data_IF_649666448734
#
_entry.id   IF_649666448734
#
_cell.length_a   1.000
_cell.length_b   1.000
_cell.length_c   1.000
_cell.angle_alpha   90.00
_cell.angle_beta   90.00
_cell.angle_gamma   90.00
#
_symmetry.space_group_name_H-M   'P 1'
#
loop_
_entity.id
_entity.type
_entity.pdbx_description
1 polymer ?
#
# COMPACT_ATOMS: atom_id res chain seq x y z
N UNK A 1 12.30 19.62 -11.24
CA UNK A 1 10.98 20.14 -10.92
C UNK A 1 11.06 19.86 -9.64
N UNK A 2 10.83 21.48 -9.46
CA UNK A 2 10.57 21.94 -8.32
C UNK A 2 8.71 21.72 -7.29
N UNK A 3 8.69 21.71 -6.67
CA UNK A 3 7.11 21.23 -6.19
C UNK A 3 7.03 22.30 -5.39
N UNK A 4 7.31 23.04 -5.15
CA UNK A 4 6.92 23.78 -4.41
C UNK A 4 5.82 24.92 -4.12
N UNK A 5 4.83 25.41 -5.04
CA UNK A 5 3.58 25.09 -5.16
C UNK A 5 2.43 24.21 -4.63
N UNK A 6 2.65 22.61 -4.12
CA UNK A 6 2.29 21.72 -3.95
C UNK A 6 2.23 21.77 -2.53
N UNK A 7 0.81 21.52 -2.01
CA UNK A 7 0.42 21.23 -0.39
C UNK A 7 -0.81 20.04 -0.31
N UNK A 8 -0.49 18.82 -0.55
CA UNK A 8 -1.25 17.01 -0.36
C UNK A 8 -1.44 17.20 1.44
N UNK A 9 -3.01 17.27 1.16
CA UNK A 9 -3.29 16.53 1.98
C UNK A 9 -3.57 15.00 1.62
N UNK A 10 -2.59 13.73 2.67
CA UNK A 10 -2.64 12.54 2.38
C UNK A 10 -3.69 12.02 3.58
N UNK A 11 -4.35 11.10 3.07
CA UNK A 11 -5.35 10.29 3.99
C UNK A 11 -4.93 8.71 3.77
N UNK A 12 -4.55 8.13 4.91
CA UNK A 12 -3.85 7.06 5.39
C UNK A 12 -4.70 6.16 6.56
N UNK A 13 -5.30 4.78 5.95
CA UNK A 13 -5.82 4.27 6.99
C UNK A 13 -4.44 3.77 8.13
N UNK A 14 -3.12 3.61 7.58
CA UNK A 14 -2.01 3.20 8.16
C UNK A 14 -1.32 3.95 7.71
N UNK A 15 -0.24 4.39 8.74
CA UNK A 15 0.74 5.50 8.17
C UNK A 15 2.40 5.03 8.31
N UNK A 16 1.95 4.48 9.79
CA UNK A 16 3.45 4.40 10.22
C UNK A 16 2.95 3.27 11.51
N UNK A 17 2.05 2.74 12.28
CA UNK A 17 1.69 1.93 12.76
C UNK A 17 2.40 0.05 12.87
N UNK A 18 2.36 0.10 11.40
CA UNK A 18 2.97 -1.13 10.84
C UNK A 18 3.93 -1.02 9.77
N UNK A 19 4.75 -1.97 9.67
CA UNK A 19 5.63 -2.26 8.67
C UNK A 19 5.27 -2.77 7.49
N UNK A 20 5.32 -2.60 6.60
CA UNK A 20 4.52 -3.12 5.51
C UNK A 20 5.04 -2.35 3.97
N UNK A 21 4.89 -2.90 2.84
CA UNK A 21 5.24 -1.85 1.74
C UNK A 21 4.85 -0.72 1.12
N UNK A 22 3.47 -0.73 1.75
CA UNK A 22 2.26 0.56 1.21
C UNK A 22 2.50 1.69 2.17
N UNK A 23 3.74 1.24 3.41
CA UNK A 23 3.73 2.38 4.40
C UNK A 23 4.92 2.95 4.08
N UNK A 24 5.49 2.44 4.09
CA UNK A 24 7.10 2.72 3.32
C UNK A 24 7.07 3.12 2.32
N UNK A 25 6.27 2.79 1.52
CA UNK A 25 6.10 3.83 0.23
C UNK A 25 5.63 4.97 0.15
N UNK A 26 4.85 5.26 0.61
CA UNK A 26 4.10 6.59 1.22
C UNK A 26 4.88 7.40 1.68
N UNK A 27 5.61 7.12 2.81
CA UNK A 27 6.91 7.53 3.59
C UNK A 27 8.14 8.24 2.39
N UNK A 28 8.45 7.51 1.78
CA UNK A 28 9.42 7.21 0.60
C UNK A 28 9.03 8.84 -0.24
N UNK A 29 7.67 8.51 -0.47
CA UNK A 29 6.91 9.45 -1.28
C UNK A 29 7.00 10.52 -0.93
N UNK A 30 6.61 11.08 0.47
CA UNK A 30 6.53 12.02 1.53
C UNK A 30 7.82 12.99 1.68
N UNK A 31 8.58 12.32 2.07
CA UNK A 31 10.39 12.40 2.09
C UNK A 31 10.31 13.19 0.56
N UNK A 32 10.07 12.41 -0.57
CA UNK A 32 10.71 13.27 -1.91
C UNK A 32 9.97 13.98 -2.29
N UNK A 33 9.02 14.08 -2.04
CA UNK A 33 8.27 15.48 -2.43
C UNK A 33 8.54 16.72 -1.61
N UNK A 34 8.62 16.17 -0.28
CA UNK A 34 9.14 17.42 1.02
C UNK A 34 10.34 18.08 0.67
N UNK A 35 11.84 17.11 -0.29
CA UNK A 35 12.36 17.14 -0.34
C UNK A 35 12.79 18.28 -1.75
N UNK A 36 11.44 17.92 -2.32
CA UNK A 36 11.67 18.74 -3.74
C UNK A 36 10.36 19.91 -3.57
N UNK A 37 10.37 20.44 -2.12
CA UNK A 37 9.96 21.71 -1.61
C UNK A 37 8.28 21.77 -1.70
N UNK A 38 7.55 20.74 -1.96
CA UNK A 38 6.04 20.60 -1.40
C UNK A 38 5.62 20.55 -0.03
N UNK A 39 4.25 20.86 -0.05
CA UNK A 39 4.14 20.72 1.49
C UNK A 39 2.95 19.46 2.29
N UNK A 40 3.03 18.42 2.84
CA UNK A 40 2.30 17.56 2.57
C UNK A 40 1.81 17.42 4.49
N UNK A 41 0.65 17.65 4.53
CA UNK A 41 -0.21 16.90 5.39
C UNK A 41 -0.71 15.22 5.52
N UNK A 42 -0.91 14.79 6.68
CA UNK A 42 -0.92 13.26 6.47
C UNK A 42 -2.16 13.25 7.79
N UNK A 43 -3.07 12.42 7.13
CA UNK A 43 -3.98 12.66 8.25
C UNK A 43 -3.99 10.35 8.08
N UNK A 44 -4.17 10.36 9.53
CA UNK A 44 -4.12 9.02 9.54
C UNK A 44 -4.36 8.18 11.02
N UNK A 45 -5.12 7.11 11.72
CA UNK A 45 -4.79 6.66 12.79
C UNK A 45 -2.97 6.49 13.52
N UNK A 46 -3.41 6.79 14.88
CA UNK A 46 -2.60 6.68 15.13
C UNK A 46 -2.04 5.46 16.52
N UNK A 47 -0.78 4.95 16.98
CA UNK A 47 -0.88 4.37 18.34
C UNK A 47 -0.12 5.08 19.06
N UNK A 48 0.28 4.48 20.35
CA UNK A 48 1.26 4.70 21.11
C UNK A 48 2.47 4.48 21.08
N UNK A 49 2.71 3.37 20.28
CA UNK A 49 4.03 2.75 19.82
C UNK A 49 3.90 2.63 18.15
N UNK A 50 3.95 3.20 17.34
CA UNK A 50 4.68 2.69 16.07
C UNK A 50 5.58 2.30 15.96
N UNK A 51 5.50 1.18 14.40
CA UNK A 51 6.44 0.99 14.33
C UNK A 51 7.51 1.51 13.55
N UNK A 52 7.54 2.80 13.36
CA UNK A 52 8.85 3.45 12.36
C UNK A 52 8.15 5.34 12.47
N UNK A 53 8.92 6.01 12.72
CA UNK A 53 8.62 7.71 13.27
C UNK A 53 7.54 8.05 11.59
N UNK A 54 6.84 8.85 11.60
CA UNK A 54 5.90 9.47 10.39
C UNK A 54 6.62 10.27 9.97
N UNK A 55 7.01 10.07 8.33
CA UNK A 55 7.77 11.49 7.79
C UNK A 55 6.33 12.18 6.91
N UNK A 56 6.92 13.64 7.72
CA UNK A 56 6.10 14.70 7.49
C UNK A 56 5.13 15.17 8.88
N UNK A 57 4.13 16.06 8.40
CA UNK A 57 3.31 16.47 9.27
C UNK A 57 1.92 15.73 9.60
N UNK A 58 2.44 14.70 10.91
CA UNK A 58 1.24 13.76 11.12
C UNK A 58 -0.30 14.02 11.89
N UNK A 59 -1.26 14.74 11.64
CA UNK A 59 -2.63 14.59 12.54
C UNK A 59 -3.70 13.24 12.96
N UNK A 60 -3.59 12.98 13.92
CA UNK A 60 -4.24 12.06 14.74
C UNK A 60 -5.88 11.60 14.15
N UNK A 61 -6.20 10.83 13.60
CA UNK A 61 -7.96 10.69 13.70
C UNK A 61 -8.25 9.68 14.19
N UNK A 62 -9.12 9.52 15.31
CA UNK A 62 -10.04 8.95 15.71
C UNK A 62 -10.15 7.36 15.63
N UNK A 63 -9.54 6.73 16.08
CA UNK A 63 -9.86 5.18 15.47
C UNK A 63 -9.85 4.49 16.38
N UNK A 64 -11.02 3.31 16.36
CA UNK A 64 -10.41 1.73 17.07
C UNK A 64 -9.75 0.74 16.77
N UNK A 65 -8.74 -0.19 17.49
CA UNK A 65 -8.20 -1.13 17.31
C UNK A 65 -9.14 -2.23 16.66
N UNK A 66 -8.97 -2.88 15.76
CA UNK A 66 -9.56 -3.87 14.78
C UNK A 66 -9.93 -5.16 15.16
N UNK A 67 -10.90 -5.39 15.79
CA UNK A 67 -10.80 -7.27 16.92
C UNK A 67 -10.37 -8.70 16.08
N UNK A 68 -8.92 -9.05 16.79
CA UNK A 68 -8.15 -9.97 16.36
C UNK A 68 -6.90 -9.64 15.22
N UNK A 69 -6.98 -8.27 15.18
CA UNK A 69 -5.95 -7.29 14.69
C UNK A 69 -5.24 -6.09 15.06
N UNK A 70 -5.69 -5.98 16.46
CA UNK A 70 -5.60 -4.80 17.17
C UNK A 70 -3.76 -3.70 16.54
N UNK A 71 -2.67 -4.34 15.82
CA UNK A 71 -2.35 -3.44 15.14
C UNK A 71 -2.72 -2.68 14.05
N UNK A 72 -3.72 -3.15 13.47
CA UNK A 72 -4.74 -1.96 12.69
C UNK A 72 -5.84 -1.24 13.38
N UNK A 73 -5.80 0.03 12.55
CA UNK A 73 -7.18 0.62 13.26
C UNK A 73 -7.95 0.65 12.56
N UNK A 74 -9.54 0.82 12.69
CA UNK A 74 -10.13 1.43 12.17
C UNK A 74 -11.03 3.20 12.23
N UNK A 75 -10.61 3.79 11.54
CA UNK A 75 -11.00 5.31 11.49
C UNK A 75 -11.79 5.55 11.39
N UNK A 76 -12.74 6.30 12.39
CA UNK A 76 -13.98 6.53 12.48
C UNK A 76 -14.57 8.20 11.87
N UNK A 77 -14.55 8.90 12.14
CA UNK A 77 -14.83 10.14 11.74
C UNK A 77 -13.77 11.11 11.23
N UNK A 78 -14.29 12.30 10.38
CA UNK A 78 -13.69 13.07 9.65
C UNK A 78 -14.42 14.60 11.00
N UNK A 79 -14.10 14.87 12.36
CA UNK A 79 -13.72 15.55 13.10
C UNK A 79 -13.64 16.83 12.57
N UNK A 80 -14.91 17.90 13.30
CA UNK A 80 -14.52 19.38 13.08
C UNK A 80 -13.58 19.87 13.14
N UNK A 81 -12.64 19.71 13.94
CA UNK A 81 -11.21 20.00 14.37
C UNK A 81 -10.01 19.56 13.20
N UNK A 82 -10.42 18.34 12.58
CA UNK A 82 -9.61 17.59 11.72
C UNK A 82 -10.11 18.84 9.85
N UNK A 83 -10.97 18.36 9.99
CA UNK A 83 -11.81 20.07 8.94
C UNK A 83 -10.98 21.28 8.80
N UNK A 84 -11.40 21.67 10.21
CA UNK A 84 -10.56 22.81 10.38
C UNK A 84 -8.99 23.13 9.83
N UNK A 85 -8.17 21.87 10.09
CA UNK A 85 -6.99 21.65 9.89
C UNK A 85 -6.50 21.47 8.48
N UNK A 86 -7.66 20.54 7.91
CA UNK A 86 -7.08 20.44 6.46
C UNK A 86 -7.84 22.01 6.02
N UNK A 87 -8.88 22.84 5.89
CA UNK A 87 -9.01 23.95 5.95
C UNK A 87 -7.98 25.11 6.00
N UNK A 88 -7.49 24.92 6.96
CA UNK A 88 -6.24 25.78 7.31
C UNK A 88 -5.21 25.76 7.05
N UNK A 89 -4.73 24.40 6.10
CA UNK A 89 -3.36 23.85 5.59
C UNK A 89 -3.73 24.17 4.17
N UNK A 90 -4.96 24.24 3.77
CA UNK A 90 -5.57 24.94 2.15
C UNK A 90 -4.60 23.94 0.70
N UNK A 91 -5.04 22.97 1.19
CA UNK A 91 -4.23 21.69 0.05
C UNK A 91 -4.85 22.23 -1.25
N UNK A 92 -3.84 21.89 -2.48
CA UNK A 92 -4.54 21.56 -3.67
C UNK A 92 -4.34 20.82 -4.38
N UNK A 93 -4.08 19.48 -3.59
CA UNK A 93 -4.49 17.90 -3.80
C UNK A 93 -4.97 17.27 -2.52
N UNK A 94 -5.68 16.44 -2.76
CA UNK A 94 -5.92 15.31 -1.39
C UNK A 94 -5.46 14.26 -2.35
N UNK A 95 -4.65 13.25 -1.68
CA UNK A 95 -4.14 12.06 -1.99
C UNK A 95 -5.04 11.29 -0.63
N UNK A 96 -5.66 10.09 -1.49
CA UNK A 96 -5.99 8.73 -0.52
C UNK A 96 -5.23 7.49 -0.78
N UNK A 97 -4.75 6.89 0.20
CA UNK A 97 -4.21 5.81 0.11
C UNK A 97 -4.82 4.54 0.38
N UNK A 98 -6.57 4.62 1.05
CA UNK A 98 -6.99 3.28 1.39
C UNK A 98 -8.90 4.11 1.17
N UNK A 99 -10.03 3.09 0.87
CA UNK A 99 -10.62 3.39 0.69
C UNK A 99 -11.99 2.96 2.37
N UNK A 100 -11.36 3.84 3.01
CA UNK A 100 -11.95 3.51 4.47
C UNK A 100 -12.91 4.99 4.76
N UNK A 101 -13.90 4.64 5.72
CA UNK A 101 -14.65 5.62 6.18
C UNK A 101 -14.26 7.10 6.18
N UNK A 102 -13.12 7.45 6.89
CA UNK A 102 -12.69 9.02 6.56
C UNK A 102 -11.89 9.41 5.24
N UNK A 103 -11.34 8.47 4.74
CA UNK A 103 -11.16 8.67 2.78
C UNK A 103 -12.37 9.25 2.27
N UNK A 104 -13.35 8.27 2.34
CA UNK A 104 -14.82 8.62 1.90
C UNK A 104 -14.96 9.76 2.15
N UNK A 105 -15.19 10.53 3.43
CA UNK A 105 -15.87 11.57 3.75
C UNK A 105 -14.32 12.92 3.54
N UNK A 106 -13.23 12.74 3.29
CA UNK A 106 -12.02 13.74 3.14
C UNK A 106 -12.57 14.36 1.35
N UNK A 107 -12.97 12.64 0.41
CA UNK A 107 -13.38 12.86 -1.12
C UNK A 107 -14.34 13.90 -1.22
N UNK A 108 -15.70 13.64 -0.31
CA UNK A 108 -16.37 14.66 -0.03
C UNK A 108 -16.13 16.10 0.28
N UNK A 109 -15.05 16.03 1.23
CA UNK A 109 -14.91 17.74 1.48
C UNK A 109 -13.78 17.99 0.26
N UNK A 110 -13.43 17.48 -0.64
CA UNK A 110 -12.41 17.72 -1.42
C UNK A 110 -13.07 18.13 -3.16
N UNK A 111 -14.21 17.47 -3.12
CA UNK A 111 -14.83 17.73 -4.39
C UNK A 111 -16.10 19.11 -3.92
N UNK A 112 -16.16 18.96 -2.63
CA UNK A 112 -16.97 20.16 -2.26
C UNK A 112 -16.21 21.38 -2.34
N UNK A 113 -14.68 21.37 -2.30
CA UNK A 113 -14.02 22.55 -2.27
C UNK A 113 -13.14 22.68 -3.91
N UNK A 114 -13.41 21.85 -5.17
CA UNK A 114 -12.86 21.71 -5.93
C UNK A 114 -11.21 20.79 -5.99
N UNK A 115 -10.80 21.06 -5.10
CA UNK A 115 -9.70 20.17 -4.81
C UNK A 115 -9.41 18.84 -6.02
N UNK A 116 -8.24 18.45 -6.46
CA UNK A 116 -8.47 17.61 -7.05
C UNK A 116 -7.75 16.19 -6.70
N UNK A 117 -8.23 14.94 -6.48
CA UNK A 117 -8.07 13.48 -5.92
C UNK A 117 -7.48 12.33 -6.71
N UNK A 118 -6.00 12.58 -6.44
CA UNK A 118 -5.57 10.94 -6.33
C UNK A 118 -5.50 10.17 -5.42
N UNK A 119 -6.36 8.74 -6.20
CA UNK A 119 -5.86 7.43 -5.17
C UNK A 119 -5.18 6.38 -5.72
N UNK A 120 -4.29 5.98 -4.30
CA UNK A 120 -3.12 5.39 -4.64
C UNK A 120 -3.99 3.71 -4.54
N UNK A 121 -3.86 2.68 -5.39
CA UNK A 121 -4.16 1.74 -4.66
C UNK A 121 -2.80 0.48 -4.44
N UNK A 122 -2.97 -0.03 -2.87
CA UNK A 122 -2.08 -0.55 -2.14
C UNK A 122 -1.82 -2.02 -1.31
N UNK A 123 -3.64 -2.31 -1.13
CA UNK A 123 -4.01 -3.58 -1.01
C UNK A 123 -5.36 -3.99 -1.55
N UNK A 124 -5.66 -5.16 -2.03
CA UNK A 124 -6.84 -5.73 -2.83
C UNK A 124 -8.15 -6.33 -1.46
N UNK A 125 -8.90 -5.27 -1.19
CA UNK A 125 -9.92 -5.49 -0.62
C UNK A 125 -10.82 -6.34 -0.89
N UNK A 126 -11.53 -5.96 -2.12
CA UNK A 126 -11.78 -6.76 -2.46
C UNK A 126 -11.83 -8.57 -2.76
N UNK A 127 -10.71 -9.24 -2.06
CA UNK A 127 -10.55 -10.65 -2.02
C UNK A 127 -10.57 -10.91 -1.12
N UNK A 128 -10.30 -10.63 0.16
CA UNK A 128 -10.54 -10.40 1.53
C UNK A 128 -11.38 -11.83 1.89
N UNK A 129 -12.97 -11.19 1.36
CA UNK A 129 -13.75 -11.97 1.60
C UNK A 129 -13.63 -13.62 1.69
N UNK A 130 -12.69 -13.59 0.58
CA UNK A 130 -12.26 -15.42 -0.01
C UNK A 130 -11.51 -15.89 1.52
N UNK A 131 -10.98 -15.69 1.32
CA UNK A 131 -10.11 -16.14 2.68
C UNK A 131 -10.79 -16.31 4.16
N UNK A 132 -12.09 -15.56 4.13
CA UNK A 132 -13.04 -16.11 5.26
C UNK A 132 -14.23 -16.93 5.00
N UNK A 133 -14.22 -17.28 3.96
CA UNK A 133 -15.03 -17.90 3.18
C UNK A 133 -16.24 -17.31 2.85
N UNK A 134 -16.40 -15.90 2.75
CA UNK A 134 -17.31 -15.12 2.02
C UNK A 134 -17.13 -14.83 0.89
N UNK A 135 -16.24 -15.35 -0.51
CA UNK A 135 -16.56 -15.14 -1.37
C UNK A 135 -17.04 -14.45 -2.26
N UNK A 136 -18.93 -14.91 -1.93
CA UNK A 136 -19.94 -14.55 -2.56
C UNK A 136 -20.49 -12.54 -2.48
N UNK A 137 -19.61 -12.39 -1.57
CA UNK A 137 -19.56 -10.92 -1.40
C UNK A 137 -18.43 -10.58 -1.90
N UNK A 138 -18.07 -10.79 -2.91
CA UNK A 138 -16.75 -10.11 -3.78
C UNK A 138 -17.20 -8.78 -4.77
N UNK A 139 -18.41 -9.13 -5.54
CA UNK A 139 -18.85 -8.08 -6.60
C UNK A 139 -19.55 -7.18 -5.62
N UNK A 140 -20.18 -7.47 -4.60
CA UNK A 140 -20.35 -6.14 -3.58
C UNK A 140 -19.23 -5.55 -2.88
N UNK A 141 -18.64 -5.90 -2.85
CA UNK A 141 -17.30 -5.02 -2.20
C UNK A 141 -15.97 -4.10 -3.34
N UNK A 142 -16.71 -5.06 -4.56
CA UNK A 142 -15.89 -4.54 -6.04
C UNK A 142 -16.94 -3.18 -6.12
N UNK A 143 -18.08 -3.18 -6.26
CA UNK A 143 -19.37 -2.61 -6.05
C UNK A 143 -19.15 -1.36 -5.45
N UNK A 144 -18.65 -1.34 -4.23
CA UNK A 144 -17.99 -0.27 -2.73
C UNK A 144 -16.74 0.44 -3.25
N UNK A 145 -16.18 -0.54 -3.38
CA UNK A 145 -14.72 0.28 -3.85
C UNK A 145 -14.67 1.01 -5.50
N UNK A 146 -15.64 0.76 -6.22
CA UNK A 146 -15.96 0.97 -7.79
C UNK A 146 -16.12 2.44 -7.39
N UNK A 147 -17.20 2.97 -6.36
CA UNK A 147 -18.04 3.92 -6.26
C UNK A 147 -17.06 4.43 -5.35
N UNK A 148 -15.85 4.33 -4.51
CA UNK A 148 -15.25 5.17 -4.21
C UNK A 148 -14.16 6.01 -5.26
N UNK A 149 -13.45 5.04 -5.60
CA UNK A 149 -12.25 4.80 -6.73
C UNK A 149 -12.90 6.69 -7.91
N UNK A 150 -14.24 5.74 -8.26
CA UNK A 150 -15.19 6.76 -9.19
C UNK A 150 -15.56 8.36 -8.76
N UNK A 151 -15.13 8.34 -7.84
CA UNK A 151 -15.20 9.88 -7.16
C UNK A 151 -13.38 10.68 -7.19
N UNK A 152 -12.66 10.14 -7.19
CA UNK A 152 -11.40 10.40 -7.52
C UNK A 152 -11.16 10.92 -9.08
N UNK A 153 -9.91 12.03 -9.31
CA UNK A 153 -9.80 12.30 -10.82
C UNK A 153 -8.48 11.25 -11.80
N UNK A 154 -7.81 10.75 -10.59
CA UNK A 154 -6.96 9.72 -11.08
C UNK A 154 -6.55 8.24 -10.12
N UNK A 155 -6.48 7.40 -10.59
CA UNK A 155 -6.42 6.20 -9.71
C UNK A 155 -4.67 5.35 -9.87
N UNK A 156 -3.55 5.08 -9.27
CA UNK A 156 -2.58 4.91 -9.51
C UNK A 156 -2.03 3.72 -8.72
N UNK A 157 -1.66 2.38 -9.51
CA UNK A 157 -1.28 1.38 -9.17
C UNK A 157 0.42 0.88 -9.12
N UNK A 158 0.47 -0.08 -8.08
CA UNK A 158 2.30 -0.38 -8.11
C UNK A 158 2.20 -1.40 -9.41
N UNK A 159 1.88 -1.49 -10.06
CA UNK A 159 2.20 -2.44 -11.32
C UNK A 159 1.39 -2.33 -12.47
N UNK A 160 2.00 -2.74 -13.52
CA UNK A 160 0.94 -2.93 -14.82
C UNK A 160 0.15 -3.94 -15.07
N UNK A 161 0.11 -5.21 -14.01
CA UNK A 161 -0.69 -6.05 -14.06
C UNK A 161 -1.60 -5.54 -13.09
N UNK A 162 -1.66 -4.45 -11.94
CA UNK A 162 -3.06 -4.29 -11.64
C UNK A 162 -3.35 -2.90 -11.86
N UNK A 163 -2.83 -2.60 -12.77
CA UNK A 163 -3.40 -1.40 -13.74
C UNK A 163 -4.66 -1.77 -14.44
N UNK A 164 -3.92 -3.04 -15.20
CA UNK A 164 -5.01 -3.87 -16.12
C UNK A 164 -5.97 -4.54 -15.23
N UNK A 165 -5.83 -5.38 -13.73
CA UNK A 165 -6.65 -5.74 -13.08
C UNK A 165 -8.28 -4.09 -12.75
N UNK A 166 -7.45 -3.50 -12.33
CA UNK A 166 -8.65 -2.19 -11.67
C UNK A 166 -9.20 -1.47 -13.33
N UNK A 167 -8.75 -1.43 -14.28
CA UNK A 167 -9.37 -1.99 -15.44
C UNK A 167 -10.53 -2.36 -16.27
N UNK A 168 -10.15 -3.26 -15.86
CA UNK A 168 -10.98 -4.66 -16.00
C UNK A 168 -12.34 -4.44 -15.00
N UNK A 169 -12.33 -4.64 -13.61
CA UNK A 169 -13.10 -4.06 -12.95
C UNK A 169 -13.35 -2.97 -12.55
N UNK A 170 -13.07 -1.80 -13.66
CA UNK A 170 -13.77 -0.43 -14.09
C UNK A 170 -14.04 0.54 -12.51
N UNK A 171 -12.37 0.18 -12.31
CA UNK A 171 -12.72 1.40 -11.16
C UNK A 171 -12.22 2.79 -10.98
N UNK A 172 -11.76 2.69 -11.90
CA UNK A 172 -11.55 4.53 -12.52
C UNK A 172 -11.62 4.62 -14.36
N UNK A 173 -11.92 5.65 -14.41
CA UNK A 173 -11.50 5.86 -15.97
C UNK A 173 -10.16 7.06 -16.35
N UNK A 174 -9.33 6.91 -15.04
CA UNK A 174 -7.90 7.24 -15.55
C UNK A 174 -7.31 6.76 -14.55
N UNK A 175 -6.59 5.39 -15.10
CA UNK A 175 -5.60 4.27 -13.84
C UNK A 175 -4.16 4.41 -14.93
N UNK A 176 -3.13 5.00 -14.17
CA UNK A 176 -1.82 5.16 -14.27
C UNK A 176 -0.88 4.50 -12.97
N UNK A 177 0.14 3.93 -13.65
CA UNK A 177 1.36 2.98 -13.49
C UNK A 177 1.96 3.96 -12.05
N UNK A 178 2.21 4.13 -11.45
CA UNK A 178 3.00 4.44 -9.83
C UNK A 178 3.60 3.40 -9.39
N UNK A 179 5.13 3.06 -10.12
CA UNK A 179 5.95 1.67 -9.67
C UNK A 179 6.25 2.24 -8.47
N UNK A 180 6.76 1.59 -7.67
CA UNK A 180 7.44 1.39 -6.45
C UNK A 180 8.76 1.41 -6.71
N UNK A 181 9.57 2.02 -6.33
CA UNK A 181 10.70 2.15 -6.19
C UNK A 181 11.75 1.38 -5.08
N UNK A 182 12.79 0.49 -5.71
CA UNK A 182 13.76 -0.08 -4.61
C UNK A 182 15.12 0.47 -3.88
N UNK A 183 15.32 0.91 -2.84
CA UNK A 183 16.75 1.51 -2.38
C UNK A 183 17.53 0.37 -3.49
N UNK A 184 18.16 1.19 -4.17
CA UNK A 184 19.54 0.87 -4.84
C UNK A 184 20.93 0.71 -4.13
N UNK A 185 20.92 1.66 -3.11
CA UNK A 185 21.78 1.20 -1.85
C UNK A 185 21.91 0.21 -1.36
N UNK A 186 20.62 -0.13 -0.85
CA UNK A 186 20.12 -1.61 -0.27
C UNK A 186 20.27 -3.09 -1.58
N UNK A 187 19.62 -3.06 -2.47
CA UNK A 187 19.15 -4.27 -2.94
C UNK A 187 20.14 -3.63 -4.74
N UNK A 188 21.03 -4.48 -4.71
CA UNK A 188 21.87 -4.80 -5.83
C UNK A 188 22.33 -5.29 -6.39
N UNK A 189 22.95 -6.10 -7.81
CA UNK A 189 23.32 -7.12 -7.47
C UNK A 189 25.25 -7.19 -7.16
N UNK A 190 25.14 -6.04 -6.81
CA UNK A 190 27.10 -6.11 -6.55
C UNK A 190 26.63 -6.34 -4.96
N UNK A 191 25.64 -6.43 -4.48
CA UNK A 191 24.92 -7.07 -2.81
C UNK A 191 25.57 -8.59 -3.00
N UNK A 192 25.66 -9.28 -3.75
CA UNK A 192 25.61 -10.65 -3.77
C UNK A 192 26.83 -10.98 -2.68
N UNK A 193 26.46 -11.98 -1.82
CA UNK A 193 26.54 -12.78 -1.16
C UNK A 193 27.34 -13.68 -1.10
N UNK A 194 28.63 -14.01 -1.50
CA UNK A 194 29.16 -16.17 -2.04
C UNK A 194 29.11 -16.60 -0.61
N UNK A 195 29.63 -16.32 0.35
CA UNK A 195 30.30 -16.69 1.66
C UNK A 195 28.87 -17.24 2.11
N UNK A 196 27.86 -16.05 2.61
CA UNK A 196 26.66 -16.19 3.63
C UNK A 196 25.73 -17.32 2.71
N UNK A 197 26.40 -17.00 1.50
CA UNK A 197 25.52 -18.56 0.39
C UNK A 197 25.68 -19.72 0.59
N UNK A 198 27.02 -19.74 0.51
CA UNK A 198 27.38 -21.31 1.15
C UNK A 198 27.48 -22.04 2.61
N UNK A 199 27.10 -20.63 3.50
CA UNK A 199 26.80 -20.71 4.74
C UNK A 199 25.64 -21.68 4.99
N UNK A 200 24.45 -20.84 4.30
CA UNK A 200 23.29 -21.86 3.92
C UNK A 200 23.01 -23.32 3.38
N UNK A 201 24.84 -24.08 2.84
CA UNK A 201 24.05 -24.89 2.35
C UNK A 201 24.40 -25.21 0.63
N UNK A 202 24.28 -23.47 0.06
CA UNK A 202 23.94 -23.47 -0.90
C UNK A 202 25.15 -23.50 -1.94
N UNK A 203 25.59 -24.07 -3.28
CA UNK A 203 26.86 -24.00 -3.83
C UNK A 203 26.61 -23.13 -5.32
N UNK A 204 27.73 -22.48 -5.47
CA UNK A 204 27.57 -21.44 -6.42
C UNK A 204 26.81 -21.05 -7.43
N UNK A 205 27.06 -22.36 -8.14
CA UNK A 205 25.46 -22.98 -9.48
C UNK A 205 24.66 -23.38 -9.50
N UNK A 206 23.97 -23.35 -7.70
CA UNK A 206 22.62 -24.25 -7.48
C UNK A 206 21.50 -23.22 -7.96
N UNK A 207 20.95 -23.63 -8.50
CA UNK A 207 19.21 -22.69 -8.73
C UNK A 207 18.31 -22.65 -7.41
N UNK A 208 18.79 -21.85 -6.67
CA UNK A 208 18.13 -21.95 -5.48
C UNK A 208 16.88 -20.54 -5.72
N UNK A 209 15.66 -21.22 -5.60
CA UNK A 209 14.31 -20.67 -5.77
C UNK A 209 13.73 -19.80 -4.22
N UNK A 210 13.56 -19.13 -3.81
CA UNK A 210 13.23 -18.50 -2.46
C UNK A 210 12.12 -17.68 -2.52
N UNK A 211 11.75 -18.20 -1.57
CA UNK A 211 9.79 -17.56 -1.17
C UNK A 211 10.35 -16.17 0.27
N UNK A 212 10.54 -15.28 -0.06
CA UNK A 212 10.50 -14.39 0.97
C UNK A 212 8.75 -13.17 1.22
N UNK A 213 8.48 -13.43 2.36
CA UNK A 213 7.62 -12.81 3.14
C UNK A 213 7.09 -13.17 4.08
N UNK A 214 5.76 -12.90 4.74
CA UNK A 214 4.93 -13.32 5.62
C UNK A 214 4.17 -14.39 5.27
N UNK A 215 4.52 -15.85 6.33
CA UNK A 215 3.75 -17.02 5.89
C UNK A 215 2.08 -16.74 6.55
N UNK A 216 1.20 -15.83 5.23
CA UNK A 216 -0.02 -16.02 5.39
C UNK A 216 -0.56 -16.23 4.09
N UNK A 217 -1.69 -17.16 4.04
CA UNK A 217 -2.70 -17.66 2.68
C UNK A 217 -2.17 -16.51 1.78
N UNK A 218 -2.47 -15.22 1.70
CA UNK A 218 -2.57 -14.17 0.75
C UNK A 218 -1.25 -13.92 -0.10
N UNK A 219 -0.33 -14.85 0.53
CA UNK A 219 0.75 -14.89 -0.27
C UNK A 219 1.42 -15.76 -1.48
N UNK A 220 0.57 -16.62 -1.46
CA UNK A 220 0.84 -17.82 -2.77
C UNK A 220 1.15 -19.05 -2.42
N UNK A 221 1.54 -19.27 -0.81
CA UNK A 221 2.58 -20.57 -0.96
C UNK A 221 2.08 -21.81 -1.06
N UNK A 222 0.60 -21.60 -1.40
CA UNK A 222 -0.05 -22.84 -2.38
C UNK A 222 0.47 -23.22 -3.82
N UNK A 223 0.73 -21.77 -4.23
CA UNK A 223 1.51 -21.95 -5.47
C UNK A 223 2.74 -21.91 -5.80
N UNK A 224 3.10 -21.32 -4.92
CA UNK A 224 4.74 -21.58 -4.41
C UNK A 224 5.00 -23.38 -4.64
N UNK A 225 4.66 -24.21 -3.52
CA UNK A 225 4.96 -25.61 -3.22
C UNK A 225 4.43 -26.27 -4.67
N UNK A 226 3.22 -26.58 -4.96
CA UNK A 226 2.79 -26.92 -6.39
C UNK A 226 3.33 -26.19 -7.46
N UNK A 227 4.13 -25.65 -7.35
CA UNK A 227 5.81 -25.20 -8.68
C UNK A 227 6.91 -25.53 -8.35
N UNK A 228 7.23 -26.20 -7.15
CA UNK A 228 8.08 -26.67 -6.94
C UNK A 228 8.06 -28.10 -6.64
N UNK A 229 6.92 -28.79 -6.58
CA UNK A 229 6.06 -29.75 -7.03
C UNK A 229 6.51 -30.47 -8.55
N UNK A 230 6.04 -29.72 -9.15
CA UNK A 230 6.07 -29.65 -10.93
C UNK A 230 7.57 -29.38 -11.42
N UNK A 231 8.44 -28.97 -10.55
CA UNK A 231 9.91 -28.50 -10.85
C UNK A 231 10.51 -29.90 -10.14
N UNK A 232 9.91 -30.84 -9.60
CA UNK A 232 10.58 -31.90 -8.92
C UNK A 232 10.40 -32.96 -10.00
N UNK A 233 8.68 -33.14 -10.21
CA UNK A 233 8.34 -34.02 -11.24
C UNK A 233 9.39 -34.10 -12.64
N UNK A 234 9.66 -32.92 -13.10
CA UNK A 234 10.46 -32.65 -14.29
C UNK A 234 11.67 -33.08 -14.14
N UNK A 235 12.30 -33.26 -12.56
CA UNK A 235 13.65 -33.38 -13.05
C UNK A 235 14.41 -32.19 -12.99
N UNK A 236 13.74 -30.71 -12.61
CA UNK A 236 14.81 -29.82 -12.72
C UNK A 236 15.60 -29.78 -11.33
N UNK A 237 16.94 -29.39 -11.57
CA UNK A 237 17.78 -29.25 -10.19
C UNK A 237 17.07 -27.83 -9.77
N UNK A 238 16.81 -28.06 -8.60
CA UNK A 238 16.64 -26.69 -7.63
C UNK A 238 16.68 -27.18 -6.24
N UNK A 239 17.22 -25.80 -5.25
CA UNK A 239 16.89 -26.03 -4.13
C UNK A 239 15.87 -24.67 -3.63
N UNK A 240 15.18 -24.92 -2.42
CA UNK A 240 14.55 -24.16 -1.73
C UNK A 240 14.80 -23.04 -0.84
N UNK A 241 15.11 -21.99 -0.87
CA UNK A 241 14.51 -21.27 -0.08
C UNK A 241 13.47 -20.23 0.61
N UNK A 242 13.21 -20.52 2.11
CA UNK A 242 11.66 -19.86 2.62
C UNK A 242 12.45 -18.65 3.74
N UNK A 243 12.00 -17.65 3.53
CA UNK A 243 12.40 -16.54 4.11
C UNK A 243 10.50 -15.88 4.76
N UNK A 244 10.16 -15.95 6.19
CA UNK A 244 8.87 -15.17 6.41
C UNK A 244 8.51 -15.41 7.86
#
# INVERSE_FOLDING_TARGET
MVLAGLRIALFSGNYNMVRDGANQALNRLVEYVLCKGAQVRVYSPTIEEPAFPPTGDLVSIPSVPIPGRSEFRFPLSLTASIREDLAAFKPNVLHVSSPDVVSHRAVSWAREHGIPILASVHTRFETYPRYYGLGFTEPLVEAILRRFYRRCDALVAPSPSMVEVLKQQRMSFDVSIWSRGVDRSIFGPDKRDLPWRRELGFAENDVVIAFLGRLVMEKGLDKFTETMALLRERGAPHKVLVIG
#
